data_IF_541577686449
#
_entry.id   IF_541577686449
#
_cell.length_a   1.000
_cell.length_b   1.000
_cell.length_c   1.000
_cell.angle_alpha   90.00
_cell.angle_beta   90.00
_cell.angle_gamma   90.00
#
_symmetry.space_group_name_H-M   'P 1'
#
loop_
_entity.id
_entity.type
_entity.pdbx_description
1 polymer ?
#
# COMPACT_ATOMS: atom_id res chain seq x y z
N UNK A 1 -3.61 33.74 -10.26
CA UNK A 1 -3.14 32.61 -9.59
C UNK A 1 -2.34 33.14 -9.17
N UNK A 2 -2.85 33.10 -6.92
CA UNK A 2 -1.57 33.50 -6.28
C UNK A 2 -0.83 31.98 -5.71
N UNK A 3 0.61 32.64 -6.10
CA UNK A 3 1.21 31.03 -5.30
C UNK A 3 1.26 31.57 -3.80
N UNK A 4 1.24 30.41 -2.90
CA UNK A 4 1.37 30.80 -1.49
C UNK A 4 2.79 30.71 -1.05
N UNK A 5 2.51 31.35 -0.25
CA UNK A 5 4.50 32.00 0.29
C UNK A 5 5.02 30.53 1.55
N UNK A 6 6.72 30.50 0.53
CA UNK A 6 7.19 28.95 1.69
C UNK A 6 7.80 29.73 3.06
N UNK A 7 7.14 30.72 3.43
CA UNK A 7 8.05 30.93 4.92
C UNK A 7 6.09 30.54 5.77
N UNK A 8 5.18 30.71 5.35
CA UNK A 8 3.87 30.41 6.03
C UNK A 8 3.88 28.84 6.74
N UNK A 9 3.37 29.06 8.04
CA UNK A 9 3.26 27.52 9.08
C UNK A 9 2.19 27.13 8.45
N UNK A 10 2.59 25.87 8.08
CA UNK A 10 1.26 25.03 7.44
C UNK A 10 -0.16 24.96 8.17
N UNK A 11 -0.66 25.82 7.90
CA UNK A 11 -1.80 25.79 8.92
C UNK A 11 -3.06 24.46 8.73
N UNK A 12 -2.50 23.63 7.47
CA UNK A 12 -3.19 22.55 6.94
C UNK A 12 -2.54 21.40 7.91
N UNK A 13 -1.17 21.41 8.62
CA UNK A 13 -0.70 20.26 9.39
C UNK A 13 -0.87 20.08 10.49
N UNK A 14 -1.23 21.57 11.01
CA UNK A 14 -1.82 21.70 12.75
C UNK A 14 -3.37 21.78 12.68
N UNK A 15 -4.13 21.10 11.59
CA UNK A 15 -5.52 20.67 11.38
C UNK A 15 -5.63 19.37 11.14
N UNK A 16 -5.00 18.59 10.60
CA UNK A 16 -5.07 16.98 10.53
C UNK A 16 -4.51 16.68 11.94
N UNK A 17 -3.67 17.21 12.66
CA UNK A 17 -3.05 16.97 13.95
C UNK A 17 -3.75 16.92 14.96
N UNK A 18 -4.95 17.91 14.60
CA UNK A 18 -6.26 17.96 15.68
C UNK A 18 -7.50 16.79 15.41
N UNK A 19 -7.71 16.72 14.30
CA UNK A 19 -8.75 15.86 13.53
C UNK A 19 -8.04 13.92 14.09
N UNK A 20 -6.93 13.77 14.07
CA UNK A 20 -6.39 12.65 14.74
C UNK A 20 -6.21 12.15 15.70
N UNK A 21 -6.30 13.65 16.79
CA UNK A 21 -6.27 13.11 18.17
C UNK A 21 -7.97 13.06 18.64
N UNK A 22 -8.64 13.97 17.64
CA UNK A 22 -9.83 13.34 18.22
C UNK A 22 -10.50 11.68 18.06
N UNK A 23 -10.07 11.13 16.80
CA UNK A 23 -10.07 10.07 16.37
C UNK A 23 -9.78 9.01 17.30
N UNK A 24 -8.17 9.36 18.09
CA UNK A 24 -7.39 8.38 19.01
C UNK A 24 -8.13 8.43 20.12
N UNK A 25 -8.52 9.70 20.98
CA UNK A 25 -9.89 9.65 21.71
C UNK A 25 -10.65 9.19 21.69
N UNK A 26 -11.50 9.36 20.70
CA UNK A 26 -12.69 8.20 20.31
C UNK A 26 -12.62 6.97 20.93
N UNK A 27 -11.56 6.53 20.30
CA UNK A 27 -11.11 5.09 20.10
C UNK A 27 -10.63 4.39 21.38
N UNK A 28 -9.90 5.21 22.27
CA UNK A 28 -9.36 4.71 23.74
C UNK A 28 -10.65 4.76 24.55
N UNK A 29 -11.63 5.91 24.22
CA UNK A 29 -12.73 5.97 25.30
C UNK A 29 -13.60 4.63 25.25
N UNK A 30 -13.71 4.28 23.38
CA UNK A 30 -14.53 3.08 23.30
C UNK A 30 -13.85 1.63 24.00
N UNK A 31 -12.56 1.48 23.68
CA UNK A 31 -11.92 0.18 24.23
C UNK A 31 -11.74 0.00 25.19
N UNK A 32 -12.17 1.11 26.41
CA UNK A 32 -11.89 0.92 28.01
C UNK A 32 -13.46 0.19 28.73
N UNK A 33 -14.32 0.44 27.98
CA UNK A 33 -15.64 -0.41 28.06
C UNK A 33 -15.74 -1.68 28.59
N UNK A 34 -14.93 -2.55 27.77
CA UNK A 34 -14.51 -4.31 27.16
C UNK A 34 -13.77 -4.97 28.51
N UNK A 35 -13.59 -3.85 29.75
CA UNK A 35 -12.99 -5.14 30.56
C UNK A 35 -13.65 -4.73 31.81
N UNK A 36 -14.21 -6.10 32.14
CA UNK A 36 -14.79 -6.63 33.34
C UNK A 36 -16.21 -6.83 33.78
N UNK A 37 -17.14 -8.03 33.56
CA UNK A 37 -17.19 -8.96 34.81
C UNK A 37 -17.92 -10.05 34.14
N UNK A 38 -17.53 -11.53 34.56
CA UNK A 38 -18.41 -12.66 34.63
C UNK A 38 -18.73 -12.83 35.86
N UNK A 39 -20.18 -13.29 35.59
CA UNK A 39 -20.76 -13.70 36.39
C UNK A 39 -22.57 -14.11 36.07
N UNK A 40 -23.27 -15.46 35.59
CA UNK A 40 -24.29 -15.88 35.33
C UNK A 40 -24.79 -15.82 37.11
N UNK A 41 -26.47 -16.04 37.36
CA UNK A 41 -27.45 -16.55 36.96
C UNK A 41 -28.64 -16.39 37.11
N UNK A 42 -29.76 -17.04 35.68
CA UNK A 42 -30.96 -17.37 36.57
C UNK A 42 -32.29 -16.66 35.91
N UNK A 43 -32.90 -17.70 35.27
CA UNK A 43 -34.93 -17.68 35.31
C UNK A 43 -35.68 -17.06 34.98
N UNK A 44 -36.32 -16.91 33.37
CA UNK A 44 -37.49 -17.62 33.02
C UNK A 44 -38.56 -16.87 33.64
N UNK A 45 -39.74 -16.65 32.80
CA UNK A 45 -40.54 -16.41 31.72
C UNK A 45 -41.41 -15.65 31.81
N UNK A 46 -41.76 -14.48 30.87
CA UNK A 46 -43.04 -13.86 30.47
C UNK A 46 -43.55 -13.00 29.29
N UNK A 47 -44.41 -13.07 29.13
CA UNK A 47 -45.19 -12.43 28.13
C UNK A 47 -44.78 -11.51 26.37
N UNK A 48 -45.16 -12.39 25.55
CA UNK A 48 -45.77 -11.63 24.61
C UNK A 48 -47.23 -11.26 24.81
N UNK A 49 -48.38 -10.74 23.95
CA UNK A 49 -48.27 -10.04 22.57
C UNK A 49 -48.69 -8.71 22.96
N UNK A 50 -48.13 -7.64 21.57
CA UNK A 50 -48.96 -6.72 21.05
C UNK A 50 -48.40 -5.60 20.34
N UNK A 51 -49.06 -4.83 19.99
CA UNK A 51 -48.50 -4.45 18.19
C UNK A 51 -48.41 -2.85 18.06
N UNK A 52 -47.68 -2.16 17.34
CA UNK A 52 -47.84 -0.97 16.96
C UNK A 52 -46.31 -0.40 16.28
N UNK A 53 -46.12 -0.35 14.76
CA UNK A 53 -45.50 1.09 14.42
C UNK A 53 -43.49 1.13 14.09
N UNK A 54 -42.82 0.55 13.14
CA UNK A 54 -41.88 1.29 12.56
C UNK A 54 -42.63 2.61 12.24
N UNK A 55 -41.79 3.94 12.02
CA UNK A 55 -39.97 3.63 11.56
C UNK A 55 -39.18 4.69 12.09
N UNK A 56 -37.77 4.43 12.28
CA UNK A 56 -37.03 5.44 12.06
C UNK A 56 -35.73 4.68 13.78
N UNK A 57 -34.58 4.41 13.40
CA UNK A 57 -33.32 4.84 13.63
C UNK A 57 -33.51 5.29 15.29
N UNK A 58 -33.31 3.93 15.72
CA UNK A 58 -32.59 4.01 17.33
C UNK A 58 -31.48 2.55 17.36
N UNK A 59 -30.07 3.30 16.95
CA UNK A 59 -29.29 2.62 17.46
C UNK A 59 -28.58 3.06 18.46
N UNK A 60 -29.38 3.23 19.73
CA UNK A 60 -28.64 3.55 21.14
C UNK A 60 -29.36 2.48 21.96
N UNK A 61 -28.40 1.78 22.63
CA UNK A 61 -28.28 1.10 23.79
C UNK A 61 -28.90 0.17 24.08
N UNK A 62 -28.63 -0.98 24.45
CA UNK A 62 -28.19 -2.02 25.34
C UNK A 62 -27.39 -2.67 25.49
N UNK A 63 -26.27 -2.33 25.92
CA UNK A 63 -25.26 -3.02 26.38
C UNK A 63 -24.30 -4.25 26.10
N UNK A 64 -24.37 -4.43 24.61
CA UNK A 64 -23.99 -5.93 24.14
C UNK A 64 -22.65 -4.89 23.33
N UNK A 65 -21.40 -5.35 22.90
CA UNK A 65 -20.68 -5.19 21.62
C UNK A 65 -21.06 -5.38 20.51
N UNK A 66 -21.17 -4.69 19.75
CA UNK A 66 -21.64 -5.40 17.90
C UNK A 66 -20.81 -6.47 17.83
N UNK A 67 -21.54 -7.36 17.18
CA UNK A 67 -20.66 -8.27 16.33
C UNK A 67 -21.08 -8.67 15.22
N UNK A 68 -19.89 -9.27 14.35
CA UNK A 68 -19.98 -9.19 12.78
C UNK A 68 -21.37 -9.41 12.17
N UNK A 69 -22.23 -10.47 12.90
CA UNK A 69 -23.05 -10.96 12.29
C UNK A 69 -24.56 -9.41 12.47
N UNK A 70 -24.37 -8.76 13.19
CA UNK A 70 -24.93 -7.04 13.17
C UNK A 70 -24.82 -6.84 12.18
N UNK A 71 -24.28 -6.27 10.81
CA UNK A 71 -23.70 -6.16 9.97
C UNK A 71 -23.68 -6.58 8.89
N UNK A 72 -24.63 -7.63 8.60
CA UNK A 72 -24.76 -8.98 8.04
C UNK A 72 -26.04 -8.77 7.49
N UNK A 73 -26.39 -8.01 6.94
CA UNK A 73 -27.96 -7.96 6.14
C UNK A 73 -28.30 -9.15 5.26
N UNK A 74 -27.40 -9.97 5.09
CA UNK A 74 -28.01 -11.43 4.18
C UNK A 74 -27.87 -12.87 4.94
N UNK A 75 -27.38 -12.65 6.12
CA UNK A 75 -26.86 -13.99 7.31
C UNK A 75 -25.73 -14.38 6.78
N UNK A 76 -24.89 -14.49 6.12
CA UNK A 76 -24.26 -15.37 5.39
C UNK A 76 -22.54 -15.74 6.68
N UNK A 77 -22.90 -14.88 7.57
CA UNK A 77 -21.86 -15.10 9.20
C UNK A 77 -22.05 -15.78 10.05
N UNK A 78 -22.83 -16.64 9.94
CA UNK A 78 -23.82 -17.53 11.01
C UNK A 78 -22.75 -19.13 10.28
N UNK A 79 -23.25 -19.28 8.80
CA UNK A 79 -22.92 -20.47 7.86
C UNK A 79 -21.25 -20.52 8.11
N UNK A 80 -20.78 -21.66 8.41
CA UNK A 80 -19.40 -22.44 8.28
C UNK A 80 -19.34 -22.08 6.80
N UNK A 81 -18.00 -21.58 6.15
CA UNK A 81 -18.22 -21.82 4.53
C UNK A 81 -18.13 -23.33 4.58
N UNK A 82 -18.74 -24.30 4.05
CA UNK A 82 -19.03 -25.63 3.27
C UNK A 82 -18.34 -25.44 2.18
N UNK A 83 -17.17 -25.35 2.40
CA UNK A 83 -16.38 -25.35 0.89
C UNK A 83 -16.54 -26.87 0.38
N UNK A 84 -16.74 -26.87 -0.39
CA UNK A 84 -16.81 -28.48 -1.04
C UNK A 84 -15.55 -29.18 -1.13
N UNK A 85 -15.29 -30.13 -1.10
CA UNK A 85 -14.29 -30.44 -1.05
C UNK A 85 -13.52 -30.45 -2.23
N UNK A 86 -12.00 -30.29 -2.27
CA UNK A 86 -11.17 -30.51 -3.55
C UNK A 86 -11.84 -31.26 -5.11
N UNK A 87 -12.02 -32.57 -4.64
CA UNK A 87 -12.42 -33.84 -5.29
C UNK A 87 -14.34 -33.29 -5.82
N UNK A 88 -14.86 -32.39 -5.25
CA UNK A 88 -16.39 -32.14 -5.82
C UNK A 88 -16.26 -30.90 -6.42
N UNK A 89 -15.73 -30.18 -6.27
CA UNK A 89 -14.97 -28.56 -6.90
C UNK A 89 -14.45 -29.20 -8.18
N UNK A 90 -13.69 -30.08 -8.68
CA UNK A 90 -12.79 -30.75 -10.06
C UNK A 90 -14.29 -31.20 -10.41
N UNK A 91 -15.28 -32.27 -9.92
CA UNK A 91 -16.34 -32.93 -10.32
C UNK A 91 -17.05 -31.99 -11.22
N UNK A 92 -17.42 -30.77 -9.89
CA UNK A 92 -18.55 -29.47 -10.47
C UNK A 92 -17.87 -28.97 -11.35
N UNK A 93 -16.73 -28.76 -12.32
CA UNK A 93 -15.99 -28.10 -13.00
C UNK A 93 -15.82 -28.94 -14.32
N UNK A 94 -15.59 -30.27 -13.93
CA UNK A 94 -15.76 -30.94 -14.76
C UNK A 94 -17.24 -31.18 -15.87
N UNK A 95 -18.25 -31.20 -14.50
CA UNK A 95 -19.34 -31.61 -14.73
C UNK A 95 -20.50 -30.28 -15.36
N UNK A 96 -19.83 -29.13 -15.53
CA UNK A 96 -20.21 -27.77 -15.84
C UNK A 96 -20.64 -27.07 -16.91
N UNK A 97 -20.58 -28.56 -17.95
CA UNK A 97 -20.40 -27.42 -19.45
C UNK A 97 -22.07 -27.78 -19.98
N UNK A 98 -22.69 -27.39 -19.04
CA UNK A 98 -24.11 -27.40 -20.33
C UNK A 98 -25.08 -27.18 -18.95
N UNK A 99 -25.04 -26.26 -17.92
CA UNK A 99 -25.89 -25.19 -16.84
C UNK A 99 -25.26 -23.64 -17.43
N UNK A 100 -26.26 -22.94 -18.25
CA UNK A 100 -26.50 -21.51 -17.31
C UNK A 100 -25.32 -20.92 -19.15
N UNK A 101 -25.49 -20.89 -20.54
CA UNK A 101 -25.95 -19.64 -20.95
C UNK A 101 -26.05 -18.48 -20.70
N UNK A 102 -25.02 -17.07 -20.73
CA UNK A 102 -25.32 -16.02 -20.24
C UNK A 102 -24.86 -15.52 -19.00
N UNK A 103 -23.58 -16.06 -17.95
CA UNK A 103 -23.00 -15.22 -17.28
C UNK A 103 -21.91 -14.60 -17.82
N UNK A 104 -21.71 -13.41 -17.89
CA UNK A 104 -20.66 -12.88 -18.51
C UNK A 104 -19.16 -13.14 -17.56
N UNK A 105 -18.47 -13.45 -18.34
CA UNK A 105 -17.20 -13.91 -18.27
C UNK A 105 -16.53 -13.10 -17.04
N UNK A 106 -16.22 -13.44 -15.56
CA UNK A 106 -15.67 -12.75 -14.50
C UNK A 106 -14.80 -12.59 -14.36
N UNK A 107 -13.75 -11.26 -14.02
CA UNK A 107 -12.51 -11.58 -14.15
C UNK A 107 -11.70 -11.94 -13.47
N UNK A 108 -12.29 -13.32 -13.38
CA UNK A 108 -10.91 -14.42 -12.93
C UNK A 108 -11.13 -15.67 -14.00
N UNK A 109 -11.97 -15.79 -15.35
CA UNK A 109 -12.48 -16.26 -16.23
C UNK A 109 -11.67 -16.62 -17.10
N UNK A 110 -10.25 -16.00 -17.07
CA UNK A 110 -9.68 -16.16 -18.55
C UNK A 110 -8.96 -17.82 -18.81
N UNK A 111 -9.41 -17.84 -19.62
CA UNK A 111 -8.72 -19.27 -20.48
C UNK A 111 -7.52 -18.78 -21.06
N UNK A 112 -6.15 -19.98 -20.89
CA UNK A 112 -5.06 -19.76 -20.90
C UNK A 112 -4.72 -19.67 -22.42
N UNK A 113 -4.19 -19.64 -23.03
CA UNK A 113 -4.17 -19.22 -24.40
C UNK A 113 -2.72 -20.38 -24.77
N UNK A 114 -2.62 -21.81 -25.20
CA UNK A 114 -1.99 -22.87 -25.30
C UNK A 114 -1.10 -22.15 -26.65
N UNK A 115 -1.44 -21.44 -27.28
CA UNK A 115 -0.40 -20.76 -28.42
C UNK A 115 0.40 -19.33 -28.07
N UNK A 116 -0.16 -19.02 -26.47
CA UNK A 116 1.00 -18.25 -26.28
C UNK A 116 2.20 -18.86 -25.62
N UNK A 117 3.36 -18.35 -26.16
CA UNK A 117 4.85 -19.07 -26.28
C UNK A 117 5.08 -19.01 -24.30
N UNK A 118 5.53 -19.89 -23.77
CA UNK A 118 6.60 -20.10 -22.47
C UNK A 118 7.12 -18.44 -22.43
N UNK A 119 7.00 -18.00 -21.59
CA UNK A 119 7.89 -16.48 -21.17
C UNK A 119 9.23 -17.45 -20.87
N UNK A 120 10.01 -16.68 -22.37
CA UNK A 120 11.77 -17.03 -21.85
C UNK A 120 11.93 -15.35 -21.65
N UNK A 121 12.26 -15.29 -20.58
CA UNK A 121 13.26 -14.02 -20.47
C UNK A 121 14.42 -13.96 -21.30
N UNK A 122 14.75 -12.53 -22.34
CA UNK A 122 15.96 -12.96 -22.68
C UNK A 122 17.00 -12.27 -22.12
N UNK A 123 17.97 -13.26 -22.46
CA UNK A 123 19.63 -13.08 -21.68
C UNK A 123 19.84 -11.53 -21.15
N UNK A 124 19.89 -11.41 -20.28
CA UNK A 124 20.44 -9.69 -19.78
C UNK A 124 21.66 -9.18 -20.48
N UNK A 125 21.68 -8.52 -21.12
CA UNK A 125 22.68 -7.81 -21.74
C UNK A 125 24.22 -7.71 -20.53
N UNK A 126 25.30 -7.54 -21.20
CA UNK A 126 26.74 -7.99 -20.02
C UNK A 126 26.74 -6.78 -19.11
N UNK A 127 26.70 -7.05 -17.79
CA UNK A 127 26.80 -5.66 -17.06
C UNK A 127 28.15 -5.03 -17.43
N UNK A 128 28.73 -5.86 -17.21
CA UNK A 128 30.69 -5.50 -17.83
C UNK A 128 30.49 -4.09 -18.81
N UNK A 129 29.51 -4.22 -19.52
CA UNK A 129 29.65 -2.49 -20.74
C UNK A 129 29.69 -1.66 -20.36
N UNK A 130 29.61 -0.70 -19.03
CA UNK A 130 29.53 0.18 -18.88
C UNK A 130 30.69 1.55 -19.64
N UNK A 131 29.38 2.42 -20.08
CA UNK A 131 30.65 3.42 -20.11
C UNK A 131 31.80 3.63 -18.96
N UNK A 132 33.15 4.10 -19.55
CA UNK A 132 33.99 4.14 -18.78
C UNK A 132 33.98 5.67 -18.21
N UNK A 133 32.99 6.46 -19.21
CA UNK A 133 32.84 7.87 -18.37
C UNK A 133 32.00 8.22 -17.54
N UNK A 134 30.72 7.14 -17.79
CA UNK A 134 30.03 7.07 -16.69
C UNK A 134 30.30 7.02 -15.35
N UNK A 135 31.45 5.39 -15.05
CA UNK A 135 32.27 5.22 -14.13
C UNK A 135 33.14 6.46 -13.46
N UNK A 136 33.61 7.30 -14.16
CA UNK A 136 34.61 8.26 -14.16
C UNK A 136 33.74 9.24 -13.14
N UNK A 137 31.93 9.60 -13.70
CA UNK A 137 31.53 10.63 -13.02
C UNK A 137 30.99 9.97 -11.83
N UNK A 138 30.79 8.50 -11.70
CA UNK A 138 29.98 8.11 -10.74
C UNK A 138 31.17 8.14 -9.61
N UNK A 139 32.37 7.90 -9.99
CA UNK A 139 33.59 8.12 -8.75
C UNK A 139 33.39 9.38 -8.44
N UNK A 140 33.71 10.33 -9.73
CA UNK A 140 33.53 11.98 -8.71
C UNK A 140 32.04 12.52 -8.06
N UNK A 141 31.21 11.95 -8.32
CA UNK A 141 29.66 12.08 -7.38
C UNK A 141 29.85 11.87 -5.91
N UNK A 142 30.78 10.18 -6.06
CA UNK A 142 30.58 9.32 -4.65
C UNK A 142 31.81 9.69 -4.28
N UNK A 143 32.71 10.53 -4.82
CA UNK A 143 33.90 10.51 -4.57
C UNK A 143 34.27 11.92 -3.90
N UNK A 144 33.78 13.17 -4.16
CA UNK A 144 33.75 14.64 -3.96
C UNK A 144 33.26 14.76 -2.73
N UNK A 145 32.29 14.08 -2.37
CA UNK A 145 31.92 14.32 -0.75
C UNK A 145 32.82 13.35 -0.03
N UNK A 146 32.93 11.95 -0.34
CA UNK A 146 34.18 11.14 0.24
C UNK A 146 35.79 11.64 0.79
N UNK A 147 36.01 12.25 -0.33
CA UNK A 147 37.43 13.05 -0.63
C UNK A 147 37.06 14.39 0.62
N UNK A 148 36.06 14.92 0.49
CA UNK A 148 36.26 16.25 1.11
C UNK A 148 35.83 15.90 2.71
N UNK A 149 35.32 14.33 3.42
CA UNK A 149 35.37 14.29 4.59
C UNK A 149 36.95 13.27 4.72
N UNK A 150 37.90 12.79 4.24
CA UNK A 150 38.98 12.52 4.31
C UNK A 150 39.66 13.55 4.22
N UNK A 151 39.37 14.72 3.49
CA UNK A 151 40.47 15.69 3.53
C UNK A 151 40.33 16.95 4.86
N UNK A 152 38.82 16.56 5.17
CA UNK A 152 38.17 17.53 6.61
C UNK A 152 39.24 16.74 7.78
N UNK A 153 39.14 15.27 7.75
CA UNK A 153 39.87 14.24 8.74
C UNK A 153 41.42 14.29 9.03
N UNK A 154 41.63 13.95 7.49
CA UNK A 154 43.27 13.88 7.30
C UNK A 154 44.13 15.01 6.70
N UNK A 155 43.49 16.00 6.22
CA UNK A 155 44.19 17.33 5.60
C UNK A 155 43.45 18.66 6.01
N UNK A 156 43.61 18.98 7.26
CA UNK A 156 42.59 19.93 7.71
C UNK A 156 43.26 21.38 7.38
N UNK A 157 44.68 21.55 6.75
CA UNK A 157 45.36 22.59 5.64
C UNK A 157 45.38 22.33 4.79
N UNK A 158 44.29 21.76 4.17
CA UNK A 158 44.12 21.72 2.93
C UNK A 158 44.13 22.80 2.18
N UNK A 159 44.90 23.22 0.61
CA UNK A 159 44.95 24.88 0.11
C UNK A 159 43.28 24.93 -0.14
N UNK A 160 42.73 26.20 -0.14
CA UNK A 160 41.54 26.34 -0.57
C UNK A 160 41.16 25.84 -1.97
N UNK A 161 42.21 25.97 -2.81
CA UNK A 161 42.51 25.63 -4.67
C UNK A 161 42.37 24.18 -4.56
N UNK A 162 42.60 23.22 -3.70
CA UNK A 162 42.39 21.89 -3.77
C UNK A 162 40.32 21.03 -3.28
N UNK A 163 40.09 22.17 -2.28
CA UNK A 163 39.15 22.20 -1.69
C UNK A 163 38.00 22.72 -2.92
N UNK A 164 38.25 23.82 -3.66
CA UNK A 164 37.32 24.00 -4.91
C UNK A 164 37.73 23.72 -5.74
N UNK A 165 38.69 22.46 -6.44
CA UNK A 165 38.66 21.38 -7.12
C UNK A 165 38.13 20.14 -7.01
N UNK A 166 38.13 19.94 -5.65
CA UNK A 166 37.27 18.29 -5.42
C UNK A 166 36.05 19.20 -5.37
N UNK A 167 35.09 19.90 -5.34
CA UNK A 167 34.04 20.56 -4.97
C UNK A 167 33.76 21.06 -6.63
N UNK A 168 34.87 21.20 -7.56
CA UNK A 168 34.32 21.49 -8.74
C UNK A 168 34.39 20.09 -9.51
N UNK A 169 34.92 19.26 -9.59
CA UNK A 169 35.12 17.78 -9.52
C UNK A 169 33.60 16.98 -9.76
N UNK A 170 33.17 17.18 -8.56
CA UNK A 170 31.94 16.42 -7.97
C UNK A 170 31.00 17.20 -8.29
N UNK A 171 30.87 18.35 -8.62
CA UNK A 171 29.69 19.13 -9.72
C UNK A 171 29.61 18.66 -11.02
N UNK A 172 30.88 18.34 -11.74
CA UNK A 172 30.99 18.02 -13.03
C UNK A 172 30.56 16.73 -13.34
N UNK A 173 30.78 16.00 -12.60
CA UNK A 173 30.60 14.35 -12.25
C UNK A 173 29.30 14.31 -12.55
N UNK A 174 28.79 15.33 -11.65
CA UNK A 174 27.20 15.34 -10.79
C UNK A 174 26.27 15.64 -12.14
N UNK A 175 26.55 16.75 -12.61
CA UNK A 175 25.68 17.21 -13.79
C UNK A 175 25.95 16.35 -15.05
N UNK A 176 27.19 15.59 -15.76
CA UNK A 176 26.91 14.94 -16.49
C UNK A 176 26.39 13.92 -16.12
N UNK A 177 26.39 13.10 -14.37
CA UNK A 177 25.20 12.27 -14.55
C UNK A 177 23.61 12.36 -14.89
N UNK A 178 23.53 13.70 -14.64
CA UNK A 178 21.62 14.17 -15.20
C UNK A 178 21.65 14.58 -16.51
N UNK A 179 23.38 14.71 -16.91
CA UNK A 179 22.79 14.56 -18.50
C UNK A 179 22.65 13.34 -19.32
N UNK A 180 23.06 12.37 -18.50
CA UNK A 180 23.13 11.37 -19.34
C UNK A 180 21.75 10.34 -19.05
N UNK A 181 20.80 10.97 -18.15
CA UNK A 181 19.71 10.34 -17.66
C UNK A 181 18.87 10.85 -19.06
N UNK A 182 17.99 9.02 -19.44
CA UNK A 182 17.26 9.11 -20.22
C UNK A 182 16.22 10.11 -20.31
N UNK A 183 15.60 11.05 -21.30
CA UNK A 183 14.15 12.09 -20.79
C UNK A 183 13.11 11.73 -21.57
N UNK A 184 13.68 9.79 -22.13
CA UNK A 184 11.91 9.67 -22.61
C UNK A 184 11.59 8.21 -21.26
N UNK A 185 10.69 8.50 -21.16
CA UNK A 185 9.90 7.21 -20.69
C UNK A 185 8.83 6.49 -21.45
N UNK A 186 9.16 5.02 -21.10
CA UNK A 186 8.29 4.46 -22.15
C UNK A 186 6.95 4.33 -21.61
N UNK A 187 5.70 4.67 -22.73
CA UNK A 187 4.13 5.20 -22.10
C UNK A 187 4.10 3.49 -21.79
N UNK A 188 3.92 3.11 -22.47
CA UNK A 188 3.58 1.38 -22.78
C UNK A 188 4.37 0.41 -21.75
N UNK A 189 5.41 1.14 -20.98
CA UNK A 189 6.26 -0.18 -19.91
C UNK A 189 5.49 0.54 -18.46
N UNK A 190 4.40 0.41 -18.21
CA UNK A 190 3.91 0.58 -16.78
C UNK A 190 4.13 -0.59 -15.88
N UNK A 191 5.45 -1.54 -16.10
CA UNK A 191 5.71 -2.53 -15.37
C UNK A 191 4.60 -4.10 -15.33
N UNK A 192 3.57 -3.53 -16.12
CA UNK A 192 2.54 -4.92 -15.95
C UNK A 192 2.37 -5.42 -17.27
N UNK A 193 2.77 -6.65 -17.43
CA UNK A 193 1.86 -7.34 -18.75
C UNK A 193 0.99 -8.57 -17.63
N UNK A 194 -0.11 -8.56 -18.64
CA UNK A 194 -1.30 -9.08 -18.01
C UNK A 194 -1.19 -10.36 -18.80
#
# INVERSE_FOLDING_TARGET
>A
MNRPDPGSPDQGANQDDAVWLDLVARLEADSGTVSGTDTAPGADPGQAPGPGQAPGQDFSATGRPATFRDFDPLGLAGTTPSERSAAERQAAADGGSNAGVDSPSGPRDYEVDPEDGDFVPEEPPSLAGTDPLTMLAWLAAVGGPVALLLAAMFWRAAPLLAIVGIVAVFVLGTVYLIMKLPQEKDEDDDGARV
#
